data_IF_211249098915
#
_entry.id   IF_211249098915
#
_cell.length_a   1.000
_cell.length_b   1.000
_cell.length_c   1.000
_cell.angle_alpha   90.00
_cell.angle_beta   90.00
_cell.angle_gamma   90.00
#
_symmetry.space_group_name_H-M   'P 1'
#
loop_
_entity.id
_entity.type
_entity.pdbx_description
1 polymer ?
#
# COMPACT_ATOMS: atom_id res chain seq x y z
N UNK A 1 62.54 5.20 -29.19
CA UNK A 1 60.72 5.18 -29.81
C UNK A 1 60.56 3.70 -29.51
N UNK A 2 59.35 3.07 -28.90
CA UNK A 2 58.67 2.07 -28.45
C UNK A 2 59.20 1.15 -27.56
N UNK A 3 59.09 0.80 -26.11
CA UNK A 3 57.97 0.23 -25.43
C UNK A 3 57.69 1.16 -24.20
N UNK A 4 57.94 2.00 -24.10
CA UNK A 4 57.21 2.89 -22.65
C UNK A 4 55.36 3.15 -22.83
N UNK A 5 55.34 3.33 -24.29
CA UNK A 5 53.86 3.66 -24.40
C UNK A 5 52.60 2.70 -24.15
N UNK A 6 52.94 1.59 -24.35
CA UNK A 6 51.35 0.67 -24.36
C UNK A 6 51.17 0.41 -22.83
N UNK A 7 51.62 1.09 -22.03
CA UNK A 7 51.23 0.47 -20.70
C UNK A 7 50.06 1.69 -19.97
N UNK A 8 49.64 2.80 -20.67
CA UNK A 8 48.85 3.76 -20.12
C UNK A 8 47.40 3.63 -20.68
N UNK A 9 47.16 2.86 -21.83
CA UNK A 9 46.00 2.35 -21.97
C UNK A 9 45.01 1.24 -21.15
N UNK A 10 45.67 0.61 -20.04
CA UNK A 10 44.84 -0.83 -19.90
C UNK A 10 44.13 -0.30 -18.56
N UNK A 11 43.82 0.93 -18.06
CA UNK A 11 43.49 1.56 -16.94
C UNK A 11 42.15 2.07 -17.62
N UNK A 12 40.94 1.13 -18.28
CA UNK A 12 39.36 0.69 -18.09
C UNK A 12 39.21 1.64 -16.82
N UNK A 13 38.38 2.13 -17.33
CA UNK A 13 37.74 3.42 -16.20
C UNK A 13 36.51 2.76 -15.83
N UNK A 14 36.30 1.50 -15.34
CA UNK A 14 35.12 0.73 -14.56
C UNK A 14 34.27 2.13 -13.75
N UNK A 15 33.43 3.08 -14.75
CA UNK A 15 32.52 3.71 -13.63
C UNK A 15 31.66 2.86 -13.38
N UNK A 16 32.28 2.19 -12.14
CA UNK A 16 30.74 1.55 -11.44
C UNK A 16 30.23 2.63 -11.17
N UNK A 17 28.94 2.92 -11.98
CA UNK A 17 27.83 3.21 -11.92
C UNK A 17 27.19 2.67 -10.55
N UNK A 18 27.43 2.84 -9.03
CA UNK A 18 27.04 1.99 -8.54
C UNK A 18 25.97 3.12 -8.22
N UNK A 19 24.68 2.83 -8.39
CA UNK A 19 23.45 2.93 -8.23
C UNK A 19 23.19 3.01 -7.14
N UNK A 20 23.02 3.92 -6.29
CA UNK A 20 22.55 3.86 -4.91
C UNK A 20 21.13 3.29 -4.74
N UNK A 21 21.08 2.33 -4.32
CA UNK A 21 19.60 1.95 -4.17
C UNK A 21 19.45 2.01 -3.14
N UNK A 22 18.67 2.86 -3.14
CA UNK A 22 18.02 4.07 -1.81
C UNK A 22 17.41 2.75 -0.79
N UNK A 23 17.68 2.53 -0.27
CA UNK A 23 17.36 1.20 0.80
C UNK A 23 15.86 1.27 1.11
N UNK A 24 14.89 0.72 0.20
CA UNK A 24 14.00 0.60 0.72
C UNK A 24 13.58 0.25 1.98
N UNK A 25 12.59 1.15 2.62
CA UNK A 25 11.90 1.24 4.10
C UNK A 25 10.56 -0.23 4.13
N UNK A 26 10.88 -1.01 3.08
CA UNK A 26 9.96 -2.16 3.42
C UNK A 26 9.89 -2.93 4.57
N UNK A 27 9.11 -3.06 5.30
CA UNK A 27 8.65 -4.02 6.05
C UNK A 27 9.69 -3.77 7.25
N UNK A 28 10.14 -2.51 7.46
CA UNK A 28 10.31 -1.89 8.73
C UNK A 28 9.04 -1.72 9.79
N UNK A 29 9.10 -2.88 10.40
CA UNK A 29 8.25 -3.30 11.94
C UNK A 29 8.50 -2.90 12.77
N UNK A 30 7.76 -2.89 14.19
CA UNK A 30 8.29 -2.59 15.12
C UNK A 30 8.69 -4.00 15.57
N UNK A 31 9.66 -3.43 16.56
CA UNK A 31 10.49 -4.81 17.35
C UNK A 31 9.45 -6.04 17.79
N UNK A 32 9.63 -7.18 17.69
CA UNK A 32 8.59 -8.28 18.25
C UNK A 32 7.51 -8.23 17.39
N UNK A 33 6.96 -7.83 16.10
CA UNK A 33 6.39 -7.90 14.96
C UNK A 33 5.87 -9.79 14.58
N UNK A 34 6.89 -9.97 14.75
CA UNK A 34 7.25 -11.71 14.50
C UNK A 34 5.76 -12.53 15.49
N UNK A 35 6.33 -11.88 16.90
CA UNK A 35 5.25 -12.84 17.93
C UNK A 35 3.88 -12.63 17.44
N UNK A 36 3.88 -11.79 16.76
CA UNK A 36 2.33 -11.19 16.53
C UNK A 36 1.60 -11.57 15.02
N UNK A 37 2.31 -11.79 14.24
CA UNK A 37 2.17 -11.73 12.67
C UNK A 37 2.45 -13.01 11.93
N UNK A 38 3.53 -13.77 13.23
CA UNK A 38 4.37 -14.56 12.88
C UNK A 38 5.85 -14.76 11.65
N UNK A 39 6.15 -15.76 11.16
CA UNK A 39 7.44 -15.22 9.73
C UNK A 39 6.58 -14.25 9.27
N UNK A 40 7.61 -12.73 8.96
CA UNK A 40 7.01 -12.13 7.57
C UNK A 40 7.86 -12.52 6.54
N UNK A 41 6.56 -12.48 5.54
CA UNK A 41 7.35 -12.74 3.99
C UNK A 41 7.44 -11.43 3.31
N UNK A 42 8.38 -10.95 2.93
CA UNK A 42 9.00 -10.11 2.16
C UNK A 42 8.88 -9.89 0.91
N UNK A 43 7.80 -10.21 0.16
CA UNK A 43 7.57 -10.36 -1.37
C UNK A 43 6.86 -9.26 -2.24
N UNK A 44 6.10 -8.19 -0.88
CA UNK A 44 5.50 -7.32 -1.95
C UNK A 44 5.90 -6.22 -2.37
N UNK A 45 5.50 -5.60 -3.49
CA UNK A 45 6.14 -4.33 -4.03
C UNK A 45 5.04 -3.70 -4.40
N UNK A 46 5.08 -2.31 -4.00
CA UNK A 46 4.60 -0.99 -4.73
C UNK A 46 4.60 -1.17 -5.79
N UNK A 47 3.03 -1.38 -6.86
CA UNK A 47 2.91 -0.76 -8.09
C UNK A 47 2.59 0.68 -8.45
N UNK A 48 1.64 1.18 -7.85
CA UNK A 48 1.45 2.37 -8.03
C UNK A 48 1.13 2.93 -6.40
N UNK A 49 0.69 4.43 -6.47
CA UNK A 49 0.69 4.78 -5.16
C UNK A 49 -1.41 4.31 -4.56
N UNK A 50 -1.37 4.10 -3.44
CA UNK A 50 -2.23 3.93 -2.53
C UNK A 50 -2.29 2.96 -1.34
N UNK A 51 -2.65 2.09 -0.58
CA UNK A 51 -2.98 1.27 0.07
C UNK A 51 -3.08 -0.30 -0.41
N UNK A 52 -2.58 -1.00 0.30
CA UNK A 52 -2.34 -2.24 0.04
C UNK A 52 -2.20 -3.52 1.03
N UNK A 53 -3.21 -4.46 0.98
CA UNK A 53 -3.18 -5.73 1.64
C UNK A 53 -2.05 -6.72 1.20
N UNK A 54 -1.70 -7.02 1.87
CA UNK A 54 -0.49 -7.77 2.20
C UNK A 54 -0.72 -9.73 2.47
N UNK A 55 -0.98 -9.71 1.47
CA UNK A 55 -1.97 -11.42 0.78
C UNK A 55 -0.67 -12.54 1.75
N UNK A 56 0.71 -12.14 1.15
CA UNK A 56 1.44 -13.19 1.74
C UNK A 56 1.73 -13.11 3.50
N UNK A 57 1.27 -12.67 3.53
CA UNK A 57 1.48 -12.50 5.15
C UNK A 57 -0.22 -12.16 5.90
N UNK A 58 -1.02 -13.05 5.67
CA UNK A 58 -2.94 -13.43 5.38
C UNK A 58 -3.11 -11.59 5.82
N UNK A 59 -3.01 -10.53 4.96
CA UNK A 59 -3.66 -9.20 5.55
C UNK A 59 -3.30 -8.80 6.71
N UNK A 60 -2.44 -9.72 7.81
CA UNK A 60 -2.17 -8.70 9.10
C UNK A 60 -1.15 -7.53 8.61
N UNK A 61 -0.20 -7.76 8.12
CA UNK A 61 0.43 -6.49 7.15
C UNK A 61 -0.31 -6.18 6.32
N UNK A 62 -0.03 -4.39 5.87
CA UNK A 62 -0.40 -3.59 4.72
C UNK A 62 0.39 -2.83 4.34
N UNK A 63 0.86 -2.16 3.59
CA UNK A 63 1.60 -1.38 3.06
C UNK A 63 0.75 0.12 2.44
N UNK A 64 1.72 0.93 2.69
CA UNK A 64 1.25 2.38 2.06
C UNK A 64 2.09 2.93 0.94
N UNK A 65 2.14 3.48 -0.28
CA UNK A 65 2.73 3.34 -2.08
C UNK A 65 2.42 4.89 -1.60
N UNK A 66 3.67 5.63 -2.21
CA UNK A 66 3.76 7.09 -2.52
C UNK A 66 4.25 7.57 -3.46
N UNK A 67 4.14 7.88 -4.76
CA UNK A 67 5.10 8.34 -5.23
C UNK A 67 6.14 9.57 -4.84
N UNK A 68 6.92 10.31 -4.51
CA UNK A 68 7.50 11.52 -4.18
C UNK A 68 8.53 11.51 -5.02
N UNK A 69 8.12 12.72 -5.75
CA UNK A 69 9.07 13.74 -6.50
C UNK A 69 10.26 14.67 -6.03
N UNK A 70 11.51 14.08 -6.02
CA UNK A 70 12.60 15.11 -5.66
C UNK A 70 12.57 16.51 -5.76
N UNK A 71 13.90 17.03 -5.04
CA UNK A 71 14.22 18.45 -5.78
C UNK A 71 14.32 18.31 -6.93
N UNK A 72 15.28 17.29 -7.32
CA UNK A 72 16.09 16.88 -8.85
C UNK A 72 15.13 16.51 -9.66
N UNK A 73 14.05 16.52 -9.77
CA UNK A 73 12.79 16.12 -10.57
C UNK A 73 12.91 14.30 -10.44
N UNK A 74 13.69 13.40 -10.05
CA UNK A 74 13.68 12.46 -10.12
C UNK A 74 12.02 12.05 -9.30
N UNK A 75 11.47 11.06 -9.70
CA UNK A 75 10.42 10.58 -8.85
C UNK A 75 10.84 9.22 -7.89
N UNK A 76 10.13 8.86 -7.05
CA UNK A 76 10.85 7.38 -6.08
C UNK A 76 9.78 7.00 -5.28
N UNK A 77 9.52 5.96 -5.61
CA UNK A 77 8.25 4.96 -5.16
C UNK A 77 8.64 4.66 -3.93
N UNK A 78 8.27 5.10 -3.01
CA UNK A 78 8.16 4.89 -1.41
C UNK A 78 7.20 4.06 -1.03
N UNK A 79 7.56 2.83 -0.40
CA UNK A 79 6.73 2.21 0.79
C UNK A 79 7.05 1.86 2.14
N UNK A 80 5.53 1.82 3.05
CA UNK A 80 5.85 1.94 4.33
C UNK A 80 5.12 0.59 4.78
N UNK A 81 5.23 -0.29 5.71
CA UNK A 81 4.66 -1.54 6.09
C UNK A 81 3.98 -1.32 7.83
N UNK A 82 3.22 -1.71 7.48
CA UNK A 82 2.04 -1.21 9.04
C UNK A 82 1.72 -2.97 9.38
N UNK A 83 1.49 -3.14 10.61
CA UNK A 83 0.93 -4.59 11.15
C UNK A 83 -0.44 -3.72 11.74
N UNK A 84 -1.56 -4.85 11.57
CA UNK A 84 -2.62 -4.17 12.12
C UNK A 84 -2.87 -5.07 13.40
N UNK A 85 -3.95 -4.30 14.56
CA UNK A 85 -3.67 -4.60 15.59
C UNK A 85 -4.29 -6.23 15.95
N UNK A 86 -4.32 -6.53 17.49
CA UNK A 86 -4.50 -7.60 17.50
C UNK A 86 -6.00 -8.26 17.06
N UNK A 87 -6.25 -9.70 16.09
CA UNK A 87 -6.72 -10.19 16.09
C UNK A 87 -8.07 -9.03 14.94
N UNK A 88 -7.24 -8.52 14.28
CA UNK A 88 -7.56 -7.43 13.12
C UNK A 88 -6.64 -8.08 11.60
N UNK A 89 -7.67 -8.01 10.48
CA UNK A 89 -6.60 -7.63 9.01
C UNK A 89 -7.04 -6.41 8.53
N UNK A 90 -6.08 -6.20 7.69
CA UNK A 90 -6.57 -4.87 6.67
C UNK A 90 -7.45 -5.29 5.70
N UNK A 91 -8.72 -4.69 5.92
CA UNK A 91 -9.64 -5.03 4.71
C UNK A 91 -9.26 -4.04 3.20
N UNK A 92 -8.80 -4.65 2.84
CA UNK A 92 -8.80 -3.82 1.35
C UNK A 92 -9.84 -3.07 0.78
N UNK A 93 -11.02 -3.18 1.04
CA UNK A 93 -12.07 -2.99 0.38
C UNK A 93 -12.06 -1.43 1.45
N UNK A 94 -11.98 -1.28 2.47
CA UNK A 94 -12.53 -0.59 3.72
C UNK A 94 -11.26 0.82 3.93
N UNK A 95 -10.15 0.33 3.28
CA UNK A 95 -8.61 0.64 3.54
C UNK A 95 -8.52 0.59 5.32
N UNK A 96 -9.19 -0.48 5.62
CA UNK A 96 -8.84 0.10 7.58
C UNK A 96 -8.23 -1.41 7.86
N UNK A 97 -7.98 -1.58 9.42
CA UNK A 97 -7.97 -2.92 10.09
C UNK A 97 -9.14 -3.16 10.60
N UNK A 98 -9.87 -4.02 10.36
CA UNK A 98 -11.01 -4.72 10.73
C UNK A 98 -10.89 -5.99 11.43
N UNK A 99 -12.26 -6.23 12.13
CA UNK A 99 -12.44 -8.02 12.47
C UNK A 99 -12.33 -8.60 11.18
N UNK A 100 -11.91 -9.90 11.48
CA UNK A 100 -11.69 -11.10 10.75
C UNK A 100 -13.57 -11.83 9.86
N UNK A 101 -14.55 -10.97 10.56
CA UNK A 101 -15.40 -11.72 10.16
C UNK A 101 -16.21 -10.14 9.39
N UNK A 102 -15.69 -8.88 9.92
CA UNK A 102 -15.92 -7.74 8.35
C UNK A 102 -15.16 -7.27 7.55
N UNK A 103 -14.15 -8.04 7.46
CA UNK A 103 -13.27 -7.61 6.55
C UNK A 103 -13.89 -8.95 5.31
N UNK A 104 -13.51 -8.31 4.00
CA UNK A 104 -13.57 -9.51 2.99
C UNK A 104 -12.31 -10.77 2.90
N UNK A 105 -12.43 -11.55 2.53
CA UNK A 105 -11.64 -12.37 2.83
C UNK A 105 -10.10 -12.03 2.20
N UNK A 106 -9.07 -11.96 2.71
CA UNK A 106 -7.87 -11.45 2.22
C UNK A 106 -7.29 -12.11 0.90
N UNK A 107 -7.59 -13.49 0.34
CA UNK A 107 -7.50 -14.05 -0.54
C UNK A 107 -7.99 -13.31 -2.16
N UNK A 108 -8.92 -12.63 -1.26
CA UNK A 108 -10.04 -11.44 -2.47
C UNK A 108 -9.47 -10.04 -2.47
N UNK A 109 -8.46 -9.61 -1.48
CA UNK A 109 -7.94 -8.25 -1.22
C UNK A 109 -7.43 -8.10 -2.73
N UNK A 110 -7.10 -8.86 -3.39
CA UNK A 110 -6.15 -8.15 -4.60
C UNK A 110 -7.46 -7.50 -5.65
N UNK A 111 -8.71 -8.21 -5.76
CA UNK A 111 -9.97 -7.88 -6.02
C UNK A 111 -10.51 -6.55 -5.96
N UNK A 112 -9.92 -5.42 -4.99
CA UNK A 112 -10.35 -4.51 -4.67
C UNK A 112 -9.21 -3.47 -4.61
N UNK A 113 -8.01 -4.13 -5.03
CA UNK A 113 -6.74 -2.74 -5.51
C UNK A 113 -7.25 -1.77 -6.30
N UNK A 114 -7.92 -1.98 -7.16
CA UNK A 114 -8.71 -0.79 -7.86
C UNK A 114 -9.00 0.35 -7.14
N UNK A 115 -9.30 -0.14 -5.97
CA UNK A 115 -10.04 1.07 -5.06
C UNK A 115 -8.88 2.18 -4.91
N UNK A 116 -7.74 1.68 -5.02
CA UNK A 116 -6.81 2.96 -4.95
C UNK A 116 -6.63 3.79 -5.72
N UNK A 117 -7.21 4.39 -6.86
CA UNK A 117 -7.54 4.48 -7.81
C UNK A 117 -8.36 5.96 -7.45
N UNK A 118 -9.28 5.54 -6.59
CA UNK A 118 -10.77 7.01 -6.11
C UNK A 118 -9.53 7.48 -4.76
N UNK A 119 -8.73 7.28 -4.40
CA UNK A 119 -7.99 8.04 -3.30
C UNK A 119 -7.40 9.11 -3.87
N UNK A 120 -8.39 10.30 -3.38
CA UNK A 120 -7.07 11.33 -3.94
C UNK A 120 -7.62 12.04 -5.39
N UNK A 121 -8.68 11.38 -5.98
CA UNK A 121 -9.46 11.59 -6.95
C UNK A 121 -9.93 13.07 -7.31
N UNK A 122 -10.45 13.34 -6.52
CA UNK A 122 -10.88 14.71 -5.98
C UNK A 122 -12.07 14.69 -5.09
N UNK A 123 -13.03 15.81 -4.85
CA UNK A 123 -14.18 15.87 -3.95
C UNK A 123 -14.79 15.46 -3.97
N UNK A 124 -15.45 15.04 -5.66
CA UNK A 124 -16.62 14.65 -5.91
C UNK A 124 -16.60 13.03 -5.98
N UNK A 125 -15.47 12.52 -5.84
CA UNK A 125 -15.26 11.19 -6.19
C UNK A 125 -15.79 9.86 -4.66
N UNK A 126 -16.56 8.80 -5.00
CA UNK A 126 -16.88 8.59 -3.63
C UNK A 126 -15.39 7.34 -3.51
N UNK A 127 -15.26 7.05 -2.06
CA UNK A 127 -14.07 5.86 -2.43
C UNK A 127 -14.81 4.55 -2.85
N UNK A 128 -16.18 4.62 -2.68
CA UNK A 128 -17.39 3.18 -3.28
C UNK A 128 -18.06 3.81 -3.82
N UNK A 129 -18.60 3.10 -4.96
CA UNK A 129 -20.29 2.92 -5.91
C UNK A 129 -21.22 1.57 -5.12
N UNK A 130 -22.31 1.50 -5.42
CA UNK A 130 -23.21 0.91 -4.97
C UNK A 130 -22.62 -0.87 -5.65
N UNK A 131 -21.69 -0.87 -6.99
CA UNK A 131 -21.20 -2.10 -7.25
C UNK A 131 -19.70 -2.36 -6.29
N UNK A 132 -19.30 -1.59 -5.92
CA UNK A 132 -18.16 -1.89 -4.87
C UNK A 132 -18.60 -2.71 -3.59
N UNK A 133 -19.83 -1.77 -3.29
CA UNK A 133 -20.46 -2.47 -1.78
C UNK A 133 -21.06 -4.05 -2.39
N UNK A 134 -21.43 -3.82 -3.23
CA UNK A 134 -22.66 -5.50 -4.06
C UNK A 134 -21.57 -6.44 -3.93
N UNK A 135 -19.80 -5.86 -4.67
CA UNK A 135 -18.95 -6.74 -4.63
C UNK A 135 -18.17 -6.88 -3.27
N UNK A 136 -18.35 -6.10 -2.54
CA UNK A 136 -17.90 -6.71 -0.83
C UNK A 136 -18.93 -7.68 -0.36
N UNK A 137 -19.72 -7.07 -0.52
CA UNK A 137 -20.81 -7.84 0.58
C UNK A 137 -21.30 -9.61 -0.36
N UNK A 138 -20.93 -9.70 -1.44
CA UNK A 138 -20.94 -11.17 -1.81
C UNK A 138 -19.83 -11.63 -1.48
N UNK A 139 -18.55 -11.48 -1.20
CA UNK A 139 -17.13 -12.24 -0.60
C UNK A 139 -17.22 -11.88 1.15
N UNK A 140 -17.69 -11.35 1.60
CA UNK A 140 -18.20 -10.95 2.91
C UNK A 140 -18.92 -12.02 3.52
N UNK A 141 -18.18 -13.05 4.36
CA UNK A 141 -19.35 -14.08 5.09
C UNK A 141 -20.53 -13.25 6.60
N UNK A 142 -21.36 -13.57 6.23
CA UNK A 142 -22.23 -13.48 7.42
C UNK A 142 -22.90 -12.28 7.54
N UNK A 143 -22.78 -11.29 6.64
CA UNK A 143 -23.49 -10.19 6.43
C UNK A 143 -24.20 -9.71 5.44
N UNK A 144 -25.73 -9.87 6.27
CA UNK A 144 -26.83 -9.69 5.40
C UNK A 144 -26.81 -8.18 4.04
N UNK A 145 -26.64 -8.15 3.31
CA UNK A 145 -26.55 -6.97 2.52
C UNK A 145 -28.11 -5.54 3.76
N UNK A 146 -26.85 -5.24 4.17
CA UNK A 146 -27.41 -3.82 4.89
C UNK A 146 -28.32 -2.73 3.70
N UNK A 147 -29.38 -2.76 3.68
CA UNK A 147 -30.14 -1.91 2.83
C UNK A 147 -29.03 -0.42 2.97
N UNK A 148 -28.57 -0.03 1.89
CA UNK A 148 -28.02 0.92 1.49
C UNK A 148 -29.06 2.29 1.81
N UNK A 149 -28.69 2.91 3.77
CA UNK A 149 -29.60 3.80 3.43
C UNK A 149 -28.82 5.29 2.75
N UNK A 150 -29.75 5.54 1.60
CA UNK A 150 -29.14 6.29 0.93
C UNK A 150 -28.67 7.37 2.30
N UNK A 151 -27.60 8.15 1.39
CA UNK A 151 -26.59 8.93 2.84
C UNK A 151 -27.62 10.34 2.39
N UNK A 152 -28.09 10.59 3.11
CA UNK A 152 -28.55 11.59 3.57
C UNK A 152 -28.20 12.91 3.51
N UNK A 153 -28.29 13.89 2.38
CA UNK A 153 -27.30 15.36 2.17
C UNK A 153 -26.87 15.35 3.18
N UNK A 154 -25.67 15.48 3.19
CA UNK A 154 -24.44 16.31 4.16
C UNK A 154 -25.05 17.26 4.64
N UNK A 155 -25.73 17.65 6.02
CA UNK A 155 -26.18 18.20 7.00
C UNK A 155 -24.67 19.53 7.03
N UNK A 156 -25.16 20.80 6.82
CA UNK A 156 -23.61 21.54 6.90
C UNK A 156 -22.73 21.47 8.34
N UNK A 157 -21.79 21.02 7.96
CA UNK A 157 -21.32 21.13 9.72
C UNK A 157 -21.18 22.51 10.55
N UNK A 158 -21.93 22.43 11.54
CA UNK A 158 -21.80 23.76 12.49
C UNK A 158 -20.55 24.13 12.56
N UNK A 159 -21.02 25.77 12.75
CA UNK A 159 -19.74 26.75 12.65
C UNK A 159 -18.64 26.67 14.10
N UNK A 160 -17.86 26.29 13.84
CA UNK A 160 -17.08 26.03 15.08
C UNK A 160 -17.05 27.58 15.78
N UNK A 161 -17.76 27.73 17.09
CA UNK A 161 -17.41 28.37 17.73
C UNK A 161 -16.39 28.47 18.58
N UNK A 162 -15.53 29.67 17.97
CA UNK A 162 -14.61 30.33 18.84
C UNK A 162 -14.92 30.95 20.26
#
# INVERSE_FOLDING_TARGET
MNLSIALIFLSGLALSLAASRSKRAAYELPDGAELLVGAVKTSFACANDGYYADIDNNCQIFHVCQTVVKPDGNAEMLQWSFLCGNQTVFNQFSFTCSSYEDAIPCAAARDFFYLNANIGAGPNVPFHNEQDVARAAAVTPGRPAQPFAPSGGGQPRPPIRG
#
